data_IF_279660687998
#
_entry.id   IF_279660687998
#
_cell.length_a   1.000
_cell.length_b   1.000
_cell.length_c   1.000
_cell.angle_alpha   90.00
_cell.angle_beta   90.00
_cell.angle_gamma   90.00
#
_symmetry.space_group_name_H-M   'P 1'
#
loop_
_entity.id
_entity.type
_entity.pdbx_description
1 polymer ?
#
# COMPACT_ATOMS: atom_id res chain seq x y z
N UNK A 1 13.90 -3.12 18.94
CA UNK A 1 15.17 -3.45 18.22
C UNK A 1 15.24 -2.95 16.83
N UNK A 2 15.44 -1.51 16.46
CA UNK A 2 16.08 -1.34 15.27
C UNK A 2 17.22 -1.71 14.57
N UNK A 3 17.32 -2.54 13.64
CA UNK A 3 18.22 -3.05 12.38
C UNK A 3 18.70 -2.07 11.97
N UNK A 4 19.71 -1.53 11.89
CA UNK A 4 20.60 -0.38 11.04
C UNK A 4 20.91 -1.51 9.77
N UNK A 5 20.77 -1.20 7.95
CA UNK A 5 21.16 -2.26 7.32
C UNK A 5 21.79 -0.67 6.17
N UNK A 6 22.82 -1.18 6.09
CA UNK A 6 23.55 -0.44 4.94
C UNK A 6 25.21 -1.54 4.86
N UNK A 7 24.96 -2.12 3.41
CA UNK A 7 26.19 -2.06 2.87
C UNK A 7 26.25 -1.36 1.47
N UNK A 8 26.68 -0.71 0.72
CA UNK A 8 28.32 0.58 0.81
C UNK A 8 27.94 1.75 0.12
N UNK A 9 28.57 2.87 0.55
CA UNK A 9 28.70 4.14 -0.34
C UNK A 9 29.31 4.16 -1.96
N UNK A 10 28.55 3.88 -3.27
CA UNK A 10 29.58 4.34 -4.00
C UNK A 10 29.38 6.22 -3.58
N UNK A 11 30.78 6.08 -4.20
CA UNK A 11 31.54 7.05 -3.67
C UNK A 11 31.36 8.77 -4.30
N UNK A 12 31.22 9.70 -3.67
CA UNK A 12 31.16 11.18 -3.75
C UNK A 12 32.48 11.79 -4.45
N UNK A 13 33.32 10.87 -4.55
CA UNK A 13 34.77 11.09 -5.14
C UNK A 13 34.46 11.32 -6.75
N UNK A 14 33.48 10.92 -7.32
CA UNK A 14 33.73 10.82 -8.72
C UNK A 14 33.12 11.76 -9.52
N UNK A 15 32.23 12.70 -9.01
CA UNK A 15 31.72 14.01 -9.55
C UNK A 15 32.52 15.61 -9.15
N UNK A 16 33.37 15.10 -8.62
CA UNK A 16 34.84 15.80 -8.07
C UNK A 16 35.92 15.76 -9.63
N UNK A 17 35.56 14.83 -10.08
CA UNK A 17 37.13 14.34 -10.88
C UNK A 17 37.03 14.43 -12.11
N UNK A 18 35.49 15.26 -12.84
CA UNK A 18 35.14 15.94 -14.05
C UNK A 18 34.90 17.41 -14.37
N UNK A 19 35.11 17.99 -13.09
CA UNK A 19 35.16 19.08 -13.58
C UNK A 19 36.69 20.39 -14.25
N UNK A 20 36.23 19.45 -15.42
CA UNK A 20 37.47 20.23 -16.54
C UNK A 20 36.80 21.59 -16.82
N UNK A 21 37.47 22.21 -15.84
CA UNK A 21 37.90 23.61 -16.36
C UNK A 21 38.57 23.82 -17.16
N UNK A 22 37.87 24.02 -18.70
CA UNK A 22 38.96 25.07 -19.82
C UNK A 22 39.11 25.98 -19.34
N UNK A 23 40.12 26.80 -19.05
CA UNK A 23 41.29 27.80 -19.21
C UNK A 23 41.46 28.58 -21.19
N UNK A 24 40.79 28.47 -21.88
CA UNK A 24 41.04 28.53 -22.76
C UNK A 24 41.66 29.84 -23.21
N UNK A 25 41.87 30.69 -22.61
CA UNK A 25 43.25 31.29 -22.98
C UNK A 25 43.80 32.45 -21.95
N UNK A 26 45.08 31.81 -21.29
CA UNK A 26 46.04 32.41 -20.27
C UNK A 26 46.26 33.59 -21.44
N UNK A 27 46.83 34.99 -21.00
CA UNK A 27 47.06 35.72 -21.61
C UNK A 27 48.23 36.10 -21.62
N UNK A 28 49.09 36.11 -22.81
CA UNK A 28 50.36 36.24 -23.12
C UNK A 28 51.23 37.40 -22.26
N UNK A 29 51.55 37.52 -21.11
CA UNK A 29 52.21 38.40 -20.76
C UNK A 29 53.82 38.44 -21.43
N UNK A 30 53.96 39.74 -22.23
CA UNK A 30 55.27 39.88 -22.78
C UNK A 30 56.07 40.64 -21.87
N UNK A 31 57.39 40.31 -21.13
CA UNK A 31 58.09 41.16 -20.13
C UNK A 31 59.48 41.31 -21.28
N UNK A 32 59.86 42.42 -21.49
CA UNK A 32 60.56 43.04 -22.06
C UNK A 32 61.45 43.71 -21.34
N UNK A 33 62.58 42.55 -21.08
CA UNK A 33 63.38 43.29 -20.55
C UNK A 33 64.58 44.54 -20.91
N UNK A 34 64.32 45.52 -20.89
CA UNK A 34 65.16 46.08 -20.88
C UNK A 34 66.19 46.51 -19.97
N UNK A 35 67.60 46.84 -20.30
CA UNK A 35 68.65 47.00 -19.33
C UNK A 35 68.56 48.24 -18.45
N UNK A 36 68.64 48.19 -17.23
CA UNK A 36 69.15 48.95 -16.21
C UNK A 36 68.30 48.72 -14.80
N UNK A 37 69.56 48.72 -14.23
CA UNK A 37 69.27 47.84 -12.66
C UNK A 37 69.32 49.32 -11.46
N UNK A 38 67.85 50.21 -11.99
CA UNK A 38 67.14 51.14 -11.69
C UNK A 38 65.75 51.16 -10.94
N UNK A 39 64.87 49.98 -12.08
CA UNK A 39 63.45 49.84 -11.71
C UNK A 39 63.22 48.63 -10.53
N UNK A 40 63.65 47.64 -10.65
CA UNK A 40 64.13 46.74 -9.76
C UNK A 40 62.78 46.76 -8.01
N UNK A 41 62.93 48.30 -7.45
CA UNK A 41 61.76 48.08 -6.88
C UNK A 41 60.54 48.88 -7.25
N UNK A 42 60.09 49.10 -7.95
CA UNK A 42 59.45 49.90 -8.55
C UNK A 42 58.42 48.33 -10.03
N UNK A 43 59.43 47.80 -10.18
CA UNK A 43 58.97 46.48 -11.23
C UNK A 43 58.44 45.11 -10.08
N UNK A 44 59.06 45.23 -8.78
CA UNK A 44 58.63 44.25 -7.98
C UNK A 44 57.31 44.80 -6.87
N UNK A 45 57.34 46.30 -6.79
CA UNK A 45 56.19 47.16 -6.22
C UNK A 45 55.07 47.02 -7.46
N UNK A 46 55.23 47.15 -8.71
CA UNK A 46 53.77 47.36 -9.44
C UNK A 46 53.90 46.18 -9.69
N UNK A 47 54.42 44.57 -9.46
CA UNK A 47 54.25 43.44 -9.89
C UNK A 47 53.29 43.03 -8.79
N UNK A 48 53.29 43.63 -7.39
CA UNK A 48 52.50 43.28 -6.36
C UNK A 48 51.40 43.90 -6.11
N UNK A 49 51.10 44.65 -6.75
CA UNK A 49 50.03 45.55 -6.87
C UNK A 49 48.94 45.10 -8.19
N UNK A 50 49.82 44.44 -8.66
CA UNK A 50 49.14 44.22 -10.32
C UNK A 50 48.61 42.89 -9.72
N UNK A 51 49.29 42.11 -8.81
CA UNK A 51 48.94 40.56 -8.45
C UNK A 51 47.81 40.32 -7.40
N UNK A 52 47.87 41.82 -6.43
CA UNK A 52 47.10 41.71 -5.64
C UNK A 52 45.43 41.86 -5.92
N UNK A 53 45.45 43.14 -6.74
CA UNK A 53 44.14 43.23 -7.29
C UNK A 53 43.36 41.91 -7.73
N UNK A 54 44.22 41.41 -8.52
CA UNK A 54 43.11 40.13 -9.19
C UNK A 54 43.22 39.02 -8.18
N UNK A 55 44.18 39.02 -6.71
CA UNK A 55 44.07 38.30 -5.32
C UNK A 55 42.34 38.58 -4.73
N UNK A 56 42.85 39.61 -4.76
CA UNK A 56 41.74 40.64 -3.37
C UNK A 56 40.64 40.16 -4.72
N UNK A 57 40.20 40.31 -5.61
CA UNK A 57 38.65 39.86 -6.49
C UNK A 57 38.52 38.14 -6.68
N UNK A 58 39.55 37.52 -6.56
CA UNK A 58 39.29 36.08 -6.45
C UNK A 58 38.80 35.74 -5.19
N UNK A 59 39.36 36.29 -4.03
CA UNK A 59 39.48 36.09 -2.51
C UNK A 59 38.01 36.79 -2.24
N UNK A 60 37.29 37.43 -3.11
CA UNK A 60 35.99 38.51 -2.66
C UNK A 60 34.75 37.26 -3.62
N UNK A 61 35.20 36.79 -4.59
CA UNK A 61 34.31 35.94 -5.43
C UNK A 61 34.32 34.82 -4.55
N UNK A 62 35.53 34.16 -4.17
CA UNK A 62 35.50 32.87 -3.91
C UNK A 62 34.61 32.88 -1.84
N UNK A 63 34.55 33.85 -1.14
CA UNK A 63 33.91 34.25 -0.24
C UNK A 63 32.47 34.75 -0.78
N UNK A 64 31.88 34.99 -1.62
CA UNK A 64 30.31 35.49 -2.27
C UNK A 64 30.17 33.97 -2.31
N UNK A 65 30.91 33.10 -3.11
CA UNK A 65 30.10 31.81 -3.92
C UNK A 65 30.14 30.36 -1.99
N UNK A 66 31.00 30.94 -1.04
CA UNK A 66 30.98 29.71 -0.59
C UNK A 66 29.63 30.40 0.36
N UNK A 67 29.39 31.24 0.54
CA UNK A 67 27.96 31.76 1.08
C UNK A 67 27.06 31.16 0.61
N UNK A 68 26.68 31.43 -1.26
CA UNK A 68 25.88 30.99 -1.79
C UNK A 68 25.37 29.58 -1.84
N UNK A 69 26.88 28.77 -1.78
CA UNK A 69 27.04 27.01 -1.47
C UNK A 69 26.77 26.85 -0.46
N UNK A 70 26.69 27.32 0.70
CA UNK A 70 26.42 26.89 1.70
C UNK A 70 24.50 26.84 1.79
N UNK A 71 23.88 28.00 1.66
CA UNK A 71 22.31 28.57 1.14
C UNK A 71 21.70 27.29 0.24
N UNK A 72 22.68 26.92 -1.00
CA UNK A 72 22.17 25.94 -2.07
C UNK A 72 22.10 24.49 -1.52
N UNK A 73 23.16 24.43 -0.36
CA UNK A 73 23.36 22.95 0.49
C UNK A 73 22.20 22.42 1.04
N UNK A 74 21.99 23.86 1.62
CA UNK A 74 20.85 23.56 2.98
C UNK A 74 18.98 23.10 2.01
N UNK A 75 19.08 24.11 0.99
CA UNK A 75 18.26 24.16 0.12
C UNK A 75 17.95 22.70 -0.53
N UNK A 76 19.01 22.13 -1.28
CA UNK A 76 19.53 20.96 -2.08
C UNK A 76 18.83 19.68 -0.87
N UNK A 77 19.17 19.68 0.62
CA UNK A 77 18.86 18.50 1.74
C UNK A 77 17.94 18.97 1.86
N UNK A 78 16.62 20.15 2.24
CA UNK A 78 15.43 20.01 2.60
C UNK A 78 15.16 19.42 1.09
N UNK A 79 14.98 19.22 -0.23
CA UNK A 79 14.59 19.12 -1.19
C UNK A 79 14.41 17.29 -1.20
N UNK A 80 16.08 17.28 -1.03
CA UNK A 80 16.12 15.63 -0.81
C UNK A 80 15.22 15.04 0.45
N UNK A 81 15.00 15.30 1.24
CA UNK A 81 14.40 15.34 2.39
C UNK A 81 12.96 15.21 1.57
N UNK A 82 12.68 16.19 1.28
CA UNK A 82 10.93 16.27 0.93
C UNK A 82 10.44 15.19 0.19
N UNK A 83 11.68 14.53 -0.92
CA UNK A 83 11.64 13.38 -2.11
C UNK A 83 11.54 12.52 -1.68
N UNK A 84 12.57 12.52 -0.40
CA UNK A 84 12.55 10.46 -0.18
C UNK A 84 11.46 10.54 1.14
N UNK A 85 11.01 11.61 1.92
CA UNK A 85 9.17 11.22 2.62
C UNK A 85 8.41 10.69 1.46
N UNK A 86 8.14 11.46 0.87
CA UNK A 86 7.18 11.47 -0.69
C UNK A 86 7.21 9.96 -1.20
N UNK A 87 9.00 9.56 -1.64
CA UNK A 87 8.63 8.57 -1.83
C UNK A 87 8.38 7.07 -1.09
N UNK A 88 8.72 7.43 0.55
CA UNK A 88 8.66 6.76 1.09
C UNK A 88 7.39 6.09 1.22
N UNK A 89 6.18 7.52 1.33
CA UNK A 89 4.99 7.83 1.56
C UNK A 89 4.21 6.66 0.67
N UNK A 90 4.61 7.30 -0.82
CA UNK A 90 4.25 7.01 -1.96
C UNK A 90 4.49 5.21 -2.17
N UNK A 91 5.18 4.79 -1.36
CA UNK A 91 5.40 3.18 -1.45
C UNK A 91 4.90 2.20 -0.54
N UNK A 92 4.62 3.02 0.70
CA UNK A 92 3.89 2.52 1.43
C UNK A 92 2.18 2.23 1.15
N UNK A 93 2.03 3.35 0.47
CA UNK A 93 0.54 3.33 -0.06
C UNK A 93 0.21 2.55 -0.76
N UNK A 94 1.17 2.61 -1.97
CA UNK A 94 0.55 1.45 -2.52
C UNK A 94 1.11 -0.10 -2.06
N UNK A 95 2.12 -0.50 -1.26
CA UNK A 95 1.63 -1.63 -0.87
C UNK A 95 0.39 -1.58 0.48
N UNK A 96 -0.51 -0.66 0.82
CA UNK A 96 -1.32 -0.82 1.66
C UNK A 96 -2.91 -0.65 0.13
N UNK A 97 -2.61 -0.23 -0.61
CA UNK A 97 -3.58 -0.06 -2.07
C UNK A 97 -3.83 -1.70 -2.28
N UNK A 98 -2.40 -2.11 -3.12
CA UNK A 98 -2.31 -3.75 -3.22
C UNK A 98 -3.00 -4.58 -2.03
N UNK A 99 -2.61 -4.87 -0.91
CA UNK A 99 -3.17 -5.40 0.36
C UNK A 99 -4.85 -5.30 0.05
N UNK A 100 -4.98 -4.28 0.26
CA UNK A 100 -6.58 -3.74 0.28
C UNK A 100 -7.07 -4.12 -0.64
N UNK A 101 -6.74 -4.23 -1.97
CA UNK A 101 -7.61 -4.79 -3.24
C UNK A 101 -7.19 -6.13 -3.32
N UNK A 102 -6.45 -7.18 -2.46
CA UNK A 102 -6.22 -8.42 -2.22
C UNK A 102 -7.60 -8.81 -1.07
N UNK A 103 -7.49 -8.04 0.02
CA UNK A 103 -8.30 -8.53 1.11
C UNK A 103 -10.09 -8.32 0.55
N UNK A 104 -10.25 -7.68 -0.20
CA UNK A 104 -11.69 -7.40 -0.67
C UNK A 104 -12.15 -8.33 -1.90
N UNK A 105 -11.25 -8.68 -2.30
CA UNK A 105 -10.60 -9.74 -4.26
C UNK A 105 -11.30 -10.86 -3.32
N UNK A 106 -10.79 -11.43 -2.26
CA UNK A 106 -10.66 -12.52 -1.39
C UNK A 106 -12.22 -12.94 -0.64
N UNK A 107 -12.87 -11.65 -0.18
CA UNK A 107 -13.67 -11.17 0.66
C UNK A 107 -14.95 -11.50 -0.09
N UNK A 108 -15.04 -11.26 -1.38
CA UNK A 108 -16.01 -11.25 -2.77
C UNK A 108 -15.79 -12.76 -2.92
N UNK A 109 -14.59 -13.34 -3.35
CA UNK A 109 -14.82 -14.66 -3.86
C UNK A 109 -14.92 -15.68 -2.33
N UNK A 110 -14.95 -15.34 -1.36
CA UNK A 110 -16.29 -16.43 -0.33
C UNK A 110 -17.50 -16.36 -0.11
N UNK A 111 -17.94 -15.33 -0.51
CA UNK A 111 -19.27 -14.80 -0.21
C UNK A 111 -19.89 -15.62 -1.05
N UNK A 112 -19.81 -16.50 -2.46
CA UNK A 112 -20.85 -17.50 -2.78
C UNK A 112 -20.66 -18.96 -2.28
N UNK A 113 -19.01 -18.84 -1.56
CA UNK A 113 -18.86 -19.89 -0.92
C UNK A 113 -19.98 -19.91 0.64
N UNK A 114 -19.77 -19.11 1.40
CA UNK A 114 -20.73 -18.75 2.51
C UNK A 114 -22.07 -19.64 2.82
N UNK A 115 -22.55 -19.13 1.13
CA UNK A 115 -24.19 -19.03 0.80
C UNK A 115 -24.49 -20.09 0.54
N UNK A 116 -23.47 -21.33 -0.02
CA UNK A 116 -23.52 -22.15 -0.53
C UNK A 116 -23.46 -23.57 0.70
N UNK A 117 -22.39 -23.13 1.64
CA UNK A 117 -22.44 -23.65 2.95
C UNK A 117 -23.96 -23.42 3.24
N UNK A 118 -23.95 -22.57 3.82
CA UNK A 118 -25.33 -22.12 4.11
C UNK A 118 -26.46 -23.27 4.40
N UNK A 119 -26.81 -22.96 2.52
CA UNK A 119 -27.54 -23.77 1.72
C UNK A 119 -27.75 -25.08 2.10
N UNK A 120 -26.20 -25.72 1.92
CA UNK A 120 -26.29 -27.20 2.12
C UNK A 120 -26.67 -27.36 4.34
N UNK A 121 -26.25 -26.48 5.12
CA UNK A 121 -26.79 -26.89 6.34
C UNK A 121 -28.25 -26.85 6.37
N UNK A 122 -29.06 -25.66 5.60
CA UNK A 122 -30.28 -25.66 5.49
C UNK A 122 -30.79 -27.06 5.10
N UNK A 123 -30.81 -27.60 4.39
CA UNK A 123 -30.89 -28.70 3.20
C UNK A 123 -31.23 -29.90 4.35
N UNK A 124 -29.48 -30.10 5.09
CA UNK A 124 -29.33 -31.31 6.04
C UNK A 124 -30.16 -30.98 7.49
N UNK A 125 -30.64 -30.10 7.94
CA UNK A 125 -31.67 -29.87 9.16
C UNK A 125 -32.82 -30.07 8.20
N UNK A 126 -33.37 -29.99 7.47
CA UNK A 126 -34.39 -30.19 6.61
C UNK A 126 -34.74 -31.89 6.92
N UNK A 127 -33.88 -32.27 6.05
CA UNK A 127 -33.65 -33.47 5.92
C UNK A 127 -33.77 -34.45 7.58
N UNK A 128 -32.71 -33.95 8.17
CA UNK A 128 -32.82 -34.39 10.03
C UNK A 128 -34.66 -34.33 10.66
N UNK A 129 -35.01 -33.02 10.01
CA UNK A 129 -36.12 -32.59 11.02
C UNK A 129 -37.51 -33.75 10.41
N UNK A 130 -37.50 -33.90 8.67
CA UNK A 130 -38.31 -35.24 8.72
C UNK A 130 -38.38 -36.34 9.01
N UNK A 131 -36.84 -36.78 9.80
CA UNK A 131 -36.85 -37.83 10.62
C UNK A 131 -37.65 -38.28 11.60
N UNK A 132 -37.10 -36.55 12.50
CA UNK A 132 -37.69 -36.57 13.87
C UNK A 132 -39.09 -36.22 13.80
N UNK A 133 -39.84 -35.86 13.02
CA UNK A 133 -41.32 -35.36 13.07
C UNK A 133 -42.09 -36.59 12.41
N UNK A 134 -41.67 -37.44 11.02
CA UNK A 134 -41.93 -38.13 10.55
C UNK A 134 -42.22 -39.58 11.80
N UNK A 135 -41.46 -39.76 12.31
CA UNK A 135 -41.01 -41.36 13.42
C UNK A 135 -41.04 -40.89 15.02
N UNK A 136 -41.68 -41.51 15.76
CA UNK A 136 -41.54 -41.42 17.10
C UNK A 136 -40.18 -41.90 17.33
N UNK A 137 -39.55 -41.57 18.67
CA UNK A 137 -38.35 -41.67 18.96
C UNK A 137 -38.14 -43.41 19.23
N UNK A 138 -39.06 -43.91 19.05
CA UNK A 138 -39.03 -45.28 19.85
C UNK A 138 -39.64 -46.51 18.68
N UNK A 139 -39.75 -45.41 17.07
CA UNK A 139 -39.95 -46.26 16.19
C UNK A 139 -38.34 -46.28 15.30
N UNK A 140 -38.17 -45.08 15.80
CA UNK A 140 -36.41 -45.04 15.15
C UNK A 140 -35.61 -45.90 16.00
N UNK A 141 -35.42 -46.33 17.23
CA UNK A 141 -34.67 -46.94 17.51
C UNK A 141 -34.87 -48.42 17.89
N UNK A 142 -36.10 -48.99 17.39
CA UNK A 142 -36.25 -49.74 16.70
C UNK A 142 -35.73 -50.30 15.76
N UNK A 143 -35.84 -49.36 14.46
CA UNK A 143 -35.65 -49.65 13.39
C UNK A 143 -33.83 -49.47 13.13
N UNK A 144 -32.77 -51.01 12.94
CA UNK A 144 -31.94 -50.27 12.53
C UNK A 144 -31.61 -49.45 11.27
N UNK A 145 -32.60 -49.98 10.26
CA UNK A 145 -32.09 -49.28 9.01
C UNK A 145 -32.84 -47.84 9.34
N UNK A 146 -33.28 -47.56 9.56
CA UNK A 146 -34.24 -46.23 9.58
C UNK A 146 -33.35 -45.18 11.26
N UNK A 147 -32.63 -45.93 11.79
CA UNK A 147 -31.81 -45.42 12.98
C UNK A 147 -30.63 -44.64 12.20
N UNK A 148 -29.35 -45.72 11.40
CA UNK A 148 -29.10 -45.83 10.42
C UNK A 148 -29.10 -44.32 9.63
N UNK A 149 -30.29 -44.18 8.48
CA UNK A 149 -30.57 -43.15 8.10
C UNK A 149 -30.80 -41.92 8.57
N UNK A 150 -30.82 -41.93 9.83
CA UNK A 150 -30.97 -40.48 10.66
C UNK A 150 -29.72 -40.39 11.24
N UNK A 151 -28.67 -41.33 11.83
CA UNK A 151 -27.34 -40.92 12.00
C UNK A 151 -26.67 -40.69 10.90
N UNK A 152 -27.01 -40.89 9.60
CA UNK A 152 -26.57 -40.12 8.12
C UNK A 152 -26.41 -38.82 8.42
N UNK A 153 -28.09 -38.79 8.81
CA UNK A 153 -28.48 -37.53 8.01
C UNK A 153 -27.97 -36.56 9.26
N UNK A 154 -27.98 -36.70 10.63
CA UNK A 154 -27.38 -36.07 11.49
C UNK A 154 -25.80 -35.96 11.55
N UNK A 155 -25.08 -37.21 11.29
CA UNK A 155 -23.02 -36.30 10.96
C UNK A 155 -23.43 -35.52 9.52
N UNK A 156 -24.08 -35.87 8.72
CA UNK A 156 -24.02 -35.14 7.39
C UNK A 156 -24.18 -33.36 7.99
N UNK A 157 -25.79 -33.54 8.48
CA UNK A 157 -25.53 -32.02 9.41
C UNK A 157 -24.80 -31.33 9.93
N UNK A 158 -24.16 -32.49 10.80
CA UNK A 158 -22.66 -31.62 12.03
C UNK A 158 -21.63 -31.28 11.05
N UNK A 159 -21.50 -32.41 9.99
CA UNK A 159 -20.50 -31.89 8.63
C UNK A 159 -20.80 -30.22 8.10
N UNK A 160 -21.90 -29.99 7.66
CA UNK A 160 -22.47 -29.08 7.13
C UNK A 160 -22.36 -27.83 8.01
N UNK A 161 -22.20 -27.88 9.12
CA UNK A 161 -22.51 -27.45 10.41
C UNK A 161 -20.60 -26.09 10.66
N UNK A 162 -20.02 -27.57 10.58
CA UNK A 162 -18.68 -27.85 10.83
C UNK A 162 -18.06 -26.54 9.61
N UNK A 163 -18.11 -27.14 8.64
CA UNK A 163 -17.62 -26.49 6.95
C UNK A 163 -18.66 -25.07 7.15
N UNK A 164 -19.73 -25.12 7.24
CA UNK A 164 -20.12 -23.33 7.33
C UNK A 164 -19.68 -22.03 8.17
N UNK A 165 -19.28 -22.83 9.18
CA UNK A 165 -18.42 -21.97 10.11
C UNK A 165 -17.12 -21.75 10.21
N UNK A 166 -16.46 -22.64 9.35
CA UNK A 166 -14.91 -22.35 8.94
C UNK A 166 -14.98 -21.32 7.94
N UNK A 167 -16.19 -21.67 7.08
CA UNK A 167 -15.97 -20.33 5.91
C UNK A 167 -16.20 -19.29 6.08
N UNK A 168 -17.49 -19.31 6.74
CA UNK A 168 -17.85 -18.20 7.84
C UNK A 168 -16.84 -17.18 8.72
N UNK A 169 -15.92 -18.10 9.26
CA UNK A 169 -15.10 -17.13 10.22
C UNK A 169 -14.05 -16.49 9.70
N UNK A 170 -13.64 -17.02 8.00
CA UNK A 170 -12.92 -16.88 7.17
C UNK A 170 -12.76 -15.10 6.82
N UNK A 171 -14.16 -15.23 6.25
CA UNK A 171 -15.14 -14.48 5.67
C UNK A 171 -14.86 -13.46 6.80
N UNK A 172 -15.68 -13.38 7.88
CA UNK A 172 -15.39 -12.78 9.08
C UNK A 172 -13.77 -11.81 9.38
N UNK A 173 -13.63 -12.97 9.38
CA UNK A 173 -11.97 -12.21 9.01
C UNK A 173 -11.07 -11.32 8.22
N UNK A 174 -11.57 -11.37 6.80
CA UNK A 174 -11.29 -10.67 5.90
C UNK A 174 -12.01 -9.11 6.36
N UNK A 175 -13.57 -9.60 7.22
CA UNK A 175 -14.39 -8.13 6.66
C UNK A 175 -13.32 -7.25 7.76
N UNK A 176 -13.26 -7.93 9.34
CA UNK A 176 -12.18 -7.04 10.10
C UNK A 176 -10.99 -6.84 9.74
N UNK A 177 -10.42 -7.20 8.28
CA UNK A 177 -9.10 -6.85 8.33
C UNK A 177 -9.19 -5.66 7.25
N UNK A 178 -10.45 -5.57 6.30
CA UNK A 178 -10.88 -4.42 5.81
C UNK A 178 -11.19 -2.92 6.19
N UNK A 179 -11.63 -3.52 7.25
CA UNK A 179 -12.66 -2.82 8.41
C UNK A 179 -11.23 -1.61 8.89
N UNK A 180 -10.34 -2.69 9.48
CA UNK A 180 -9.36 -2.35 9.72
C UNK A 180 -8.05 -1.59 9.34
N UNK A 181 -8.31 -1.71 7.86
CA UNK A 181 -7.79 -0.57 6.88
C UNK A 181 -7.92 0.50 6.26
N UNK A 182 -9.27 0.68 6.57
CA UNK A 182 -10.09 1.90 6.30
C UNK A 182 -10.40 3.21 7.44
N UNK A 183 -9.77 3.90 6.91
CA UNK A 183 -10.49 5.37 8.01
C UNK A 183 -11.99 5.56 8.37
N UNK A 184 -12.45 5.44 9.31
CA UNK A 184 -13.86 4.88 9.70
C UNK A 184 -14.40 6.42 9.42
N UNK A 185 -13.30 7.89 9.53
CA UNK A 185 -14.53 9.08 9.06
C UNK A 185 -14.59 9.62 7.25
N UNK A 186 -14.27 8.97 6.58
CA UNK A 186 -14.11 9.55 5.43
C UNK A 186 -15.57 8.33 4.55
N UNK A 187 -16.27 9.68 3.80
CA UNK A 187 -17.57 8.75 3.10
C UNK A 187 -17.46 7.72 2.50
N UNK A 188 -16.26 7.66 1.63
CA UNK A 188 -15.98 6.25 0.90
C UNK A 188 -15.87 5.07 1.56
N UNK A 189 -15.37 5.18 2.84
CA UNK A 189 -15.27 3.76 3.90
C UNK A 189 -16.37 3.64 4.36
N UNK A 190 -17.16 4.94 4.30
CA UNK A 190 -18.74 4.43 5.05
C UNK A 190 -19.33 3.53 4.23
N UNK A 191 -19.39 3.87 3.10
CA UNK A 191 -19.93 3.08 1.70
C UNK A 191 -19.44 1.76 1.50
N UNK A 192 -18.11 1.58 1.41
CA UNK A 192 -17.54 0.17 1.21
C UNK A 192 -17.88 -0.69 2.40
N UNK A 193 -17.95 -0.07 4.00
CA UNK A 193 -18.73 -1.04 5.04
C UNK A 193 -19.69 -1.53 5.20
N UNK A 194 -20.28 -0.42 4.76
CA UNK A 194 -22.17 -1.03 3.92
C UNK A 194 -21.97 -1.57 3.38
N UNK A 195 -21.54 -1.67 2.37
CA UNK A 195 -21.60 -2.72 1.25
C UNK A 195 -20.84 -4.11 1.67
N UNK A 196 -19.82 -4.18 2.67
CA UNK A 196 -19.54 -5.26 3.27
C UNK A 196 -20.39 -5.74 4.49
N UNK A 197 -21.04 -5.22 5.28
CA UNK A 197 -22.25 -5.30 5.85
C UNK A 197 -23.35 -5.95 5.37
N UNK A 198 -23.96 -5.11 4.27
CA UNK A 198 -24.98 -6.09 3.50
C UNK A 198 -24.57 -7.80 2.79
N UNK A 199 -23.66 -7.70 2.61
CA UNK A 199 -22.83 -8.58 1.52
C UNK A 199 -23.10 -10.04 3.09
N UNK A 200 -22.61 -9.42 4.26
CA UNK A 200 -22.36 -10.65 5.30
C UNK A 200 -23.24 -10.98 5.81
N UNK A 201 -24.49 -10.01 5.91
CA UNK A 201 -25.98 -9.73 6.85
C UNK A 201 -26.55 -11.38 5.92
N UNK A 202 -26.75 -10.70 4.21
CA UNK A 202 -27.43 -11.81 3.49
C UNK A 202 -27.40 -12.94 3.49
N UNK A 203 -25.70 -12.98 3.76
CA UNK A 203 -25.03 -14.66 3.48
C UNK A 203 -25.57 -15.08 4.91
N UNK A 204 -25.79 -14.42 5.61
CA UNK A 204 -26.37 -15.08 7.37
C UNK A 204 -27.79 -15.25 7.14
N UNK A 205 -28.77 -14.46 6.38
CA UNK A 205 -30.23 -14.49 6.54
C UNK A 205 -30.56 -15.56 5.60
N UNK A 206 -30.34 -16.36 5.73
CA UNK A 206 -31.38 -17.65 5.02
C UNK A 206 -32.59 -17.83 5.26
N UNK A 207 -33.59 -18.32 4.51
CA UNK A 207 -35.24 -18.78 4.95
C UNK A 207 -34.88 -20.32 5.20
N UNK A 208 -35.90 -20.93 6.08
CA UNK A 208 -35.91 -22.07 6.41
C UNK A 208 -36.40 -22.98 5.09
N UNK A 209 -35.74 -23.97 4.40
CA UNK A 209 -36.00 -25.27 3.26
C UNK A 209 -37.58 -25.59 3.69
N UNK A 210 -38.46 -26.03 2.76
CA UNK A 210 -37.93 -25.76 0.87
C UNK A 210 -38.28 -24.17 0.53
N UNK A 211 -38.50 -23.36 0.98
CA UNK A 211 -38.75 -21.94 0.91
C UNK A 211 -37.71 -21.27 0.62
N UNK A 212 -36.56 -21.95 -0.49
CA UNK A 212 -34.99 -21.11 -0.58
C UNK A 212 -35.31 -20.89 -1.70
N UNK A 213 -35.16 -19.63 -2.31
CA UNK A 213 -34.79 -19.76 -3.49
C UNK A 213 -33.03 -18.96 -3.71
N UNK A 214 -32.46 -20.38 -4.07
CA UNK A 214 -30.83 -19.84 -4.03
C UNK A 214 -30.17 -19.29 -5.43
N UNK A 215 -30.77 -19.32 -6.62
CA UNK A 215 -30.26 -18.12 -7.30
C UNK A 215 -30.48 -17.10 -6.84
N UNK A 216 -31.94 -16.29 -6.64
CA UNK A 216 -32.29 -15.17 -6.24
C UNK A 216 -31.27 -14.83 -4.92
N UNK A 217 -30.88 -15.39 -4.32
CA UNK A 217 -29.86 -14.89 -3.13
C UNK A 217 -28.61 -14.72 -3.87
N UNK A 218 -28.19 -15.69 -4.26
CA UNK A 218 -26.84 -15.39 -5.12
C UNK A 218 -26.92 -14.24 -5.91
N UNK A 219 -27.91 -14.20 -6.82
CA UNK A 219 -28.07 -12.75 -7.87
C UNK A 219 -28.32 -11.84 -7.23
N UNK A 220 -29.10 -11.50 -5.93
CA UNK A 220 -28.61 -10.10 -4.70
C UNK A 220 -27.33 -10.16 -4.39
N UNK A 221 -27.02 -10.87 -3.94
CA UNK A 221 -25.60 -10.87 -2.96
C UNK A 221 -23.87 -10.45 -4.61
N UNK A 222 -24.25 -10.78 -5.69
CA UNK A 222 -23.35 -10.78 -6.88
C UNK A 222 -23.92 -9.58 -6.93
N UNK A 223 -24.85 -8.81 -7.11
CA UNK A 223 -25.10 -7.54 -7.29
C UNK A 223 -24.27 -6.78 -6.76
N UNK A 224 -24.42 -7.19 -5.26
CA UNK A 224 -23.92 -6.26 -4.23
C UNK A 224 -22.39 -6.36 -4.30
N UNK A 225 -22.04 -7.52 -4.48
CA UNK A 225 -20.83 -7.68 -4.53
C UNK A 225 -20.04 -6.55 -5.29
N UNK A 226 -20.35 -6.68 -7.00
CA UNK A 226 -20.20 -5.57 -7.81
C UNK A 226 -20.35 -4.61 -7.50
N UNK A 227 -21.47 -3.84 -6.48
CA UNK A 227 -21.49 -2.52 -6.17
C UNK A 227 -20.62 -2.19 -5.17
N UNK A 228 -20.42 -2.94 -4.66
CA UNK A 228 -19.00 -2.99 -3.20
C UNK A 228 -17.48 -2.75 -4.42
N UNK A 229 -17.23 -3.73 -5.48
CA UNK A 229 -15.94 -3.29 -6.24
C UNK A 229 -16.38 -2.47 -7.21
N UNK A 230 -17.36 -1.57 -7.19
CA UNK A 230 -17.05 -0.11 -7.63
C UNK A 230 -17.19 0.55 -6.99
N UNK A 231 -17.49 0.58 -5.65
CA UNK A 231 -16.88 1.57 -4.38
C UNK A 231 -15.63 1.27 -4.09
N UNK A 232 -14.93 0.98 -4.23
CA UNK A 232 -13.72 0.58 -3.18
C UNK A 232 -12.58 0.76 -4.90
N UNK A 233 -13.39 0.44 -6.20
CA UNK A 233 -12.13 1.15 -7.27
C UNK A 233 -11.82 2.71 -7.40
N UNK A 234 -13.48 3.33 -6.69
CA UNK A 234 -13.18 4.74 -6.90
C UNK A 234 -12.43 5.06 -5.46
N UNK A 235 -12.60 4.31 -4.40
CA UNK A 235 -11.60 4.69 -3.45
C UNK A 235 -10.14 4.29 -3.77
N UNK A 236 -9.70 3.61 -4.31
CA UNK A 236 -8.64 3.39 -4.58
C UNK A 236 -8.09 3.97 -5.84
N UNK A 237 -8.90 4.71 -6.32
CA UNK A 237 -8.21 5.68 -7.60
C UNK A 237 -8.05 7.27 -6.84
N UNK A 238 -8.97 7.27 -5.98
CA UNK A 238 -8.58 8.23 -4.95
C UNK A 238 -7.57 8.42 -4.13
N UNK A 239 -7.01 7.25 -3.73
CA UNK A 239 -5.48 6.99 -2.80
C UNK A 239 -4.87 7.04 -3.54
N UNK A 240 -4.62 6.62 -4.78
CA UNK A 240 -3.34 6.70 -6.17
C UNK A 240 -3.17 7.95 -6.64
N UNK A 241 -4.11 9.34 -6.51
CA UNK A 241 -4.05 10.41 -7.03
C UNK A 241 -3.12 11.12 -5.65
N UNK A 242 -4.11 10.66 -4.23
CA UNK A 242 -2.69 11.20 -3.67
C UNK A 242 -1.86 10.77 -3.45
N UNK A 243 -1.25 9.45 -4.00
CA UNK A 243 0.08 8.99 -3.75
C UNK A 243 0.95 9.62 -4.91
N UNK A 244 0.28 9.72 -6.28
CA UNK A 244 1.14 10.89 -7.23
C UNK A 244 1.16 12.35 -6.15
N UNK A 245 0.35 13.02 -5.61
CA UNK A 245 0.62 14.13 -4.97
C UNK A 245 1.67 14.27 -3.99
N UNK A 246 1.24 12.87 -3.05
CA UNK A 246 2.68 12.84 -2.32
C UNK A 246 1.67 13.26 -0.91
N UNK A 247 0.60 13.10 -0.87
CA UNK A 247 -0.69 13.72 0.61
C UNK A 247 -0.83 12.24 0.78
#
# INVERSE_FOLDING_TARGET
>A
MEWRGIPYPETVERVVTNANLVIDKLPKVYIDTGDNLGPILGTLGSSLIAGAIPAIIAWLAIKSNQKTFEADRVVQLEIAKTNFNAQVISASRQVWINKFTDVITEYVSLTEQVIQAKYAVKVSEAKQRFYTDKYPREILASNKNLLSMFEDANNELHKNISHYSSVLQDMSALKARAELMMNPTESFCIEIKKHICEIYTRANVMPDYPKIDLPDILGKNNNQSNLLICEVQKYLKLEWERTKRGE
#
